data_IF_601098353224
#
_entry.id   IF_601098353224
#
_cell.length_a   1.000
_cell.length_b   1.000
_cell.length_c   1.000
_cell.angle_alpha   90.00
_cell.angle_beta   90.00
_cell.angle_gamma   90.00
#
_symmetry.space_group_name_H-M   'P 1'
#
loop_
_entity.id
_entity.type
_entity.pdbx_description
1 polymer ?
#
# COMPACT_ATOMS: atom_id res chain seq x y z
N UNK A 1 9.40 15.03 32.33
CA UNK A 1 8.44 14.99 30.87
C UNK A 1 9.21 15.83 30.01
N UNK A 2 8.63 14.94 28.24
CA UNK A 2 9.23 15.55 27.14
C UNK A 2 8.31 15.91 26.94
N UNK A 3 8.82 17.28 25.94
CA UNK A 3 7.15 18.16 25.52
C UNK A 3 7.92 17.97 23.91
N UNK A 4 6.42 16.94 23.23
CA UNK A 4 7.11 16.84 21.76
C UNK A 4 6.82 18.48 21.27
N UNK A 5 7.61 18.94 20.69
CA UNK A 5 7.72 20.04 19.37
C UNK A 5 7.01 19.80 18.42
N UNK A 6 5.65 19.83 18.19
CA UNK A 6 4.86 20.07 16.84
C UNK A 6 5.80 21.08 15.76
N UNK A 7 5.60 20.02 14.56
CA UNK A 7 6.80 20.75 13.72
C UNK A 7 5.14 21.32 12.91
N UNK A 8 5.66 23.18 13.23
CA UNK A 8 4.87 23.58 12.45
C UNK A 8 5.75 23.61 10.75
N UNK A 9 4.70 23.48 9.77
CA UNK A 9 4.66 24.14 8.42
C UNK A 9 4.94 25.73 8.16
N UNK A 10 5.52 26.66 8.56
CA UNK A 10 5.38 27.68 7.21
C UNK A 10 6.08 27.34 5.94
N UNK A 11 4.76 27.66 5.32
CA UNK A 11 5.01 27.86 4.04
C UNK A 11 6.14 29.40 3.76
N UNK A 12 7.02 29.42 3.19
CA UNK A 12 8.00 30.44 2.57
C UNK A 12 8.70 30.27 1.44
N UNK A 13 8.13 30.87 0.32
CA UNK A 13 8.99 31.76 -0.67
C UNK A 13 10.11 31.93 -0.14
N UNK A 14 11.57 31.81 -0.83
CA UNK A 14 12.48 33.19 -1.25
C UNK A 14 13.83 31.85 -1.59
N UNK A 15 14.24 32.38 -2.91
CA UNK A 15 14.93 31.74 -3.70
C UNK A 15 16.58 32.33 -2.86
N UNK A 16 17.09 31.22 -2.41
CA UNK A 16 18.51 30.65 -2.70
C UNK A 16 19.09 29.44 -3.01
N UNK A 17 19.60 28.67 -3.90
CA UNK A 17 20.05 27.53 -4.51
C UNK A 17 21.28 26.95 -3.41
N UNK A 18 21.04 25.93 -2.69
CA UNK A 18 21.45 25.30 -1.97
C UNK A 18 21.73 24.04 -1.87
N UNK A 19 22.49 23.30 -2.80
CA UNK A 19 22.12 21.93 -2.48
C UNK A 19 22.59 21.32 -1.36
N UNK A 20 21.48 20.50 -0.73
CA UNK A 20 21.98 19.96 0.68
C UNK A 20 22.97 19.00 0.65
N UNK A 21 24.29 19.35 1.92
CA UNK A 21 25.42 19.45 1.53
C UNK A 21 25.79 17.71 1.96
N UNK A 22 26.74 16.82 1.46
CA UNK A 22 26.55 15.38 2.07
C UNK A 22 26.81 14.67 2.93
N UNK A 23 26.97 15.75 4.01
CA UNK A 23 26.60 15.62 5.46
C UNK A 23 25.21 15.38 6.09
N UNK A 24 24.44 16.62 5.20
CA UNK A 24 23.08 16.45 5.43
C UNK A 24 22.18 15.59 4.71
N UNK A 25 22.76 14.86 3.63
CA UNK A 25 21.94 13.52 2.81
C UNK A 25 22.67 12.67 3.60
N UNK A 26 23.60 12.30 4.83
CA UNK A 26 24.54 11.17 5.33
C UNK A 26 23.24 10.79 6.33
N UNK A 27 22.59 12.08 7.37
CA UNK A 27 22.05 12.63 8.03
C UNK A 27 20.59 11.71 8.26
N UNK A 28 20.25 12.49 6.65
CA UNK A 28 18.72 11.52 6.22
C UNK A 28 19.15 9.96 6.36
N UNK A 29 19.85 9.62 5.38
CA UNK A 29 20.53 8.25 5.29
C UNK A 29 20.70 7.37 6.54
N UNK A 30 20.96 8.05 7.38
CA UNK A 30 21.26 7.54 8.60
C UNK A 30 19.83 7.54 9.42
N UNK A 31 18.85 7.89 9.76
CA UNK A 31 17.54 7.90 10.03
C UNK A 31 16.34 7.17 9.34
N UNK A 32 17.28 6.40 7.90
CA UNK A 32 16.37 5.35 7.09
C UNK A 32 17.20 4.11 8.02
N UNK A 33 16.21 3.40 8.66
CA UNK A 33 16.52 2.31 9.43
C UNK A 33 16.30 0.98 8.18
N UNK A 34 17.60 0.87 7.38
CA UNK A 34 17.43 -0.51 6.46
C UNK A 34 17.18 -1.86 6.87
N UNK A 35 16.24 -2.39 6.52
CA UNK A 35 16.14 -3.82 6.85
C UNK A 35 17.32 -4.51 6.37
N UNK A 36 17.63 -5.54 6.80
CA UNK A 36 18.50 -6.76 6.38
C UNK A 36 18.41 -6.75 5.00
N UNK A 37 19.19 -7.13 3.56
CA UNK A 37 19.03 -7.29 2.57
C UNK A 37 19.01 -6.30 1.72
N UNK A 38 19.27 -4.50 2.42
CA UNK A 38 19.45 -3.46 1.24
C UNK A 38 20.27 -2.92 1.88
N UNK A 39 20.74 -2.49 0.57
CA UNK A 39 21.96 -1.18 0.75
C UNK A 39 21.85 -0.20 -0.10
N UNK A 40 22.23 1.15 0.37
CA UNK A 40 22.10 2.08 -0.54
C UNK A 40 23.32 2.41 -1.41
N UNK A 41 22.97 2.70 -2.53
CA UNK A 41 24.04 2.97 -3.79
C UNK A 41 23.57 4.09 -4.89
N UNK A 42 24.56 4.57 -5.00
CA UNK A 42 23.98 5.95 -6.37
C UNK A 42 24.44 5.26 -7.83
N UNK A 43 23.48 5.38 -8.75
CA UNK A 43 23.65 5.21 -10.15
C UNK A 43 23.22 6.15 -11.24
N UNK A 44 23.60 6.34 -12.61
CA UNK A 44 23.29 7.38 -13.53
C UNK A 44 21.85 6.59 -13.56
N UNK A 45 20.78 7.54 -14.10
CA UNK A 45 19.80 7.20 -14.11
C UNK A 45 19.42 6.78 -15.79
N UNK A 46 20.46 6.91 -16.45
CA UNK A 46 20.71 6.40 -17.96
C UNK A 46 21.15 5.03 -17.91
N UNK A 47 21.79 4.56 -16.62
CA UNK A 47 21.91 2.91 -16.69
C UNK A 47 21.35 1.60 -15.56
N UNK A 48 20.21 2.24 -15.29
CA UNK A 48 19.07 1.66 -14.74
C UNK A 48 18.26 0.98 -16.07
N UNK A 49 18.34 -0.17 -15.77
CA UNK A 49 16.78 -1.11 -17.18
C UNK A 49 15.72 -0.93 -16.40
N UNK A 50 14.50 -0.28 -17.27
CA UNK A 50 13.13 -0.24 -16.51
C UNK A 50 12.94 -1.80 -17.22
N UNK A 51 12.36 -2.21 -15.72
CA UNK A 51 11.62 -3.91 -15.91
C UNK A 51 10.00 -3.76 -16.85
N UNK A 52 10.72 -4.96 -18.07
CA UNK A 52 9.81 -5.40 -18.93
C UNK A 52 8.48 -5.84 -18.27
N UNK A 53 8.32 -6.55 -17.06
CA UNK A 53 7.17 -6.81 -16.49
C UNK A 53 6.26 -6.33 -15.76
N UNK A 54 6.53 -5.19 -15.82
CA UNK A 54 6.08 -3.48 -15.21
C UNK A 54 5.51 -2.75 -15.79
N UNK A 55 4.81 -3.08 -17.11
CA UNK A 55 4.04 -2.07 -18.21
C UNK A 55 3.19 -0.85 -16.89
N UNK A 56 3.50 -0.14 -16.90
CA UNK A 56 2.70 0.44 -15.94
C UNK A 56 1.31 1.16 -16.71
N UNK A 57 -0.07 0.89 -16.54
CA UNK A 57 -1.44 1.18 -17.23
C UNK A 57 -1.27 2.64 -17.19
N UNK A 58 -1.21 3.43 -18.01
CA UNK A 58 -1.63 5.02 -18.29
C UNK A 58 0.34 5.50 -18.06
N UNK A 59 1.13 4.88 -18.60
CA UNK A 59 2.58 5.62 -18.56
C UNK A 59 2.48 5.96 -20.04
N UNK A 60 2.32 7.06 -20.54
CA UNK A 60 2.40 7.57 -21.76
C UNK A 60 3.70 7.93 -22.36
N UNK A 61 4.32 8.57 -21.23
CA UNK A 61 5.89 8.79 -21.63
C UNK A 61 7.07 8.10 -21.05
N UNK A 62 7.56 7.47 -21.73
CA UNK A 62 8.96 6.60 -21.56
C UNK A 62 9.70 6.90 -21.81
N UNK A 63 11.32 6.39 -21.93
CA UNK A 63 12.58 6.71 -22.06
C UNK A 63 12.73 6.73 -23.72
N UNK A 64 12.04 6.38 -24.11
CA UNK A 64 11.93 6.40 -25.96
C UNK A 64 11.68 8.07 -26.21
N UNK A 65 10.41 8.44 -25.89
CA UNK A 65 9.77 9.88 -26.22
C UNK A 65 10.73 10.51 -25.66
N UNK A 66 11.32 10.50 -24.00
CA UNK A 66 12.23 11.70 -23.66
C UNK A 66 13.28 11.65 -24.90
N UNK A 67 13.94 10.85 -25.29
CA UNK A 67 15.00 10.63 -26.23
C UNK A 67 14.78 11.45 -27.76
N UNK A 68 13.52 10.80 -27.91
CA UNK A 68 12.56 11.42 -29.32
C UNK A 68 12.24 13.00 -29.28
N UNK A 69 11.91 13.51 -28.01
CA UNK A 69 11.16 14.79 -27.85
C UNK A 69 11.72 15.90 -27.49
N UNK A 70 13.03 15.45 -26.09
CA UNK A 70 13.26 16.09 -25.49
C UNK A 70 14.84 16.07 -26.19
N UNK A 71 15.33 15.23 -26.66
CA UNK A 71 16.76 14.85 -26.94
C UNK A 71 17.52 14.90 -25.48
N UNK A 72 17.12 14.24 -24.64
CA UNK A 72 17.94 13.76 -23.46
C UNK A 72 19.00 12.19 -23.73
N UNK A 73 19.98 13.26 -22.95
CA UNK A 73 21.23 11.78 -22.94
C UNK A 73 21.95 12.64 -24.59
N UNK A 74 21.80 13.74 -25.03
CA UNK A 74 22.49 14.42 -26.06
C UNK A 74 22.92 15.78 -25.78
N UNK A 75 23.79 16.15 -26.37
CA UNK A 75 24.42 17.83 -26.07
C UNK A 75 22.67 18.24 -26.83
N UNK A 76 22.47 17.94 -27.90
CA UNK A 76 21.23 18.90 -28.04
C UNK A 76 19.82 19.02 -27.34
N UNK A 77 20.34 18.44 -26.36
CA UNK A 77 18.81 18.05 -24.95
C UNK A 77 18.12 19.83 -24.66
N UNK A 78 17.04 19.51 -24.72
CA UNK A 78 16.07 20.92 -24.69
C UNK A 78 16.17 20.94 -23.19
N UNK A 79 16.38 19.67 -22.22
CA UNK A 79 16.49 19.86 -20.88
C UNK A 79 17.62 20.99 -20.88
N UNK A 80 18.43 21.32 -20.25
CA UNK A 80 19.27 22.80 -20.19
C UNK A 80 19.61 24.19 -19.55
N UNK A 81 20.64 23.88 -19.11
CA UNK A 81 21.18 25.50 -18.49
C UNK A 81 20.77 26.40 -19.23
N UNK A 82 19.65 27.46 -19.09
CA UNK A 82 19.91 28.67 -20.20
C UNK A 82 20.99 29.22 -19.79
N UNK A 83 21.68 30.06 -21.05
CA UNK A 83 22.33 30.75 -21.09
C UNK A 83 22.48 32.09 -20.90
N UNK A 84 20.80 32.58 -20.58
CA UNK A 84 20.29 33.70 -20.38
C UNK A 84 20.32 33.64 -18.87
N UNK A 85 19.50 32.76 -18.26
CA UNK A 85 19.20 33.28 -16.53
C UNK A 85 20.63 32.41 -15.96
N UNK A 86 20.91 31.77 -16.01
CA UNK A 86 21.71 30.37 -15.66
C UNK A 86 20.79 29.75 -15.12
N UNK A 87 19.62 29.95 -15.49
CA UNK A 87 18.33 29.07 -14.61
C UNK A 87 18.27 27.40 -15.09
N UNK A 88 18.20 26.14 -14.90
CA UNK A 88 17.87 25.11 -15.57
C UNK A 88 16.15 24.99 -15.85
N UNK A 89 16.38 25.25 -17.58
CA UNK A 89 15.06 25.39 -18.39
C UNK A 89 14.74 23.58 -18.61
N UNK A 90 13.16 23.43 -18.56
CA UNK A 90 12.72 22.43 -19.21
C UNK A 90 11.68 22.87 -19.87
N UNK A 91 11.47 22.62 -21.13
CA UNK A 91 10.84 23.16 -22.09
C UNK A 91 9.01 22.86 -21.61
N UNK A 92 8.28 23.84 -22.09
CA UNK A 92 6.58 23.80 -21.89
C UNK A 92 6.41 22.53 -22.61
N UNK A 93 4.95 22.50 -22.14
CA UNK A 93 4.24 21.35 -23.41
C UNK A 93 3.63 21.54 -24.75
N UNK A 94 3.54 22.88 -24.58
CA UNK A 94 3.25 23.57 -26.24
C UNK A 94 4.50 23.69 -27.01
N UNK A 95 5.52 24.10 -26.10
CA UNK A 95 7.02 23.91 -26.96
C UNK A 95 7.66 22.45 -27.77
N UNK A 96 6.82 21.68 -27.24
CA UNK A 96 7.01 20.08 -27.91
C UNK A 96 5.88 20.29 -29.48
N UNK A 97 6.56 19.33 -30.01
CA UNK A 97 5.78 19.35 -31.58
C UNK A 97 4.92 18.24 -31.05
N UNK A 98 3.85 18.06 -30.55
CA UNK A 98 3.24 16.87 -29.77
C UNK A 98 1.99 17.14 -30.62
N UNK A 99 0.64 16.52 -30.90
CA UNK A 99 -0.66 16.92 -30.84
C UNK A 99 -1.29 17.16 -29.52
N UNK A 100 -1.83 17.80 -29.62
CA UNK A 100 -2.92 18.11 -28.17
C UNK A 100 -3.89 17.20 -27.87
N UNK A 101 -3.01 16.22 -26.67
CA UNK A 101 -3.43 15.46 -26.25
C UNK A 101 -3.37 15.70 -24.50
N UNK A 102 -4.50 15.77 -23.74
CA UNK A 102 -5.16 16.33 -22.18
C UNK A 102 -4.34 15.66 -21.65
N UNK A 103 -4.14 14.25 -21.50
CA UNK A 103 -3.47 13.42 -20.53
C UNK A 103 -2.43 13.22 -21.17
N UNK A 104 -1.46 13.68 -21.78
CA UNK A 104 -0.22 13.85 -22.56
C UNK A 104 0.62 14.57 -21.82
N UNK A 105 -0.20 15.71 -21.95
CA UNK A 105 0.50 17.24 -21.35
C UNK A 105 0.10 16.95 -19.95
N UNK A 106 -0.78 16.57 -18.96
CA UNK A 106 -0.66 16.24 -17.64
C UNK A 106 0.29 14.85 -17.45
N UNK A 107 0.55 14.33 -17.69
CA UNK A 107 1.60 13.01 -17.72
C UNK A 107 3.00 14.00 -17.58
N UNK A 108 3.41 14.77 -18.76
CA UNK A 108 4.22 15.46 -19.03
C UNK A 108 4.40 16.52 -17.88
N UNK A 109 3.58 17.21 -17.42
CA UNK A 109 3.61 18.20 -16.61
C UNK A 109 4.27 17.81 -15.30
N UNK A 110 3.09 16.27 -14.53
CA UNK A 110 3.78 15.68 -13.61
C UNK A 110 5.05 15.46 -13.53
N UNK A 111 5.99 15.15 -14.57
CA UNK A 111 7.38 14.37 -15.02
C UNK A 111 8.21 15.88 -14.42
N UNK A 112 8.08 16.97 -15.70
CA UNK A 112 8.63 18.00 -15.57
C UNK A 112 8.68 18.68 -14.27
N UNK A 113 7.54 18.84 -13.45
CA UNK A 113 7.18 19.58 -11.70
C UNK A 113 8.53 18.36 -10.78
N UNK A 114 8.51 17.03 -10.85
CA UNK A 114 8.85 16.35 -10.10
C UNK A 114 10.68 16.48 -10.51
N UNK A 115 11.03 16.73 -11.80
CA UNK A 115 12.42 17.34 -12.15
C UNK A 115 13.00 18.36 -11.79
N UNK A 116 12.28 19.62 -11.37
CA UNK A 116 12.48 20.89 -11.10
C UNK A 116 12.62 20.31 -9.09
N UNK A 117 11.93 19.81 -8.57
CA UNK A 117 11.73 19.20 -7.41
C UNK A 117 12.81 18.71 -6.78
N UNK A 118 13.24 17.58 -7.77
CA UNK A 118 14.71 16.87 -7.83
C UNK A 118 15.83 17.71 -8.14
N UNK A 119 15.88 18.79 -8.80
CA UNK A 119 16.84 19.56 -9.16
C UNK A 119 17.17 20.97 -7.85
N UNK A 120 15.75 21.03 -7.33
CA UNK A 120 15.72 22.58 -6.16
C UNK A 120 15.81 21.62 -4.76
N UNK A 121 15.04 20.39 -4.58
CA UNK A 121 15.33 20.07 -3.10
C UNK A 121 16.59 19.16 -2.89
N UNK A 122 17.09 18.24 -3.97
CA UNK A 122 17.94 17.44 -4.34
C UNK A 122 17.32 15.95 -3.12
N UNK A 123 16.09 16.20 -2.61
CA UNK A 123 15.78 14.60 -2.12
C UNK A 123 14.78 14.27 -2.39
N UNK A 124 14.53 12.87 -3.42
CA UNK A 124 14.25 11.75 -4.22
C UNK A 124 13.76 10.87 -2.86
N UNK A 125 12.78 10.21 -2.89
CA UNK A 125 12.67 8.96 -2.55
C UNK A 125 13.50 8.48 -3.07
N UNK A 126 14.42 6.84 -2.52
CA UNK A 126 15.32 6.37 -3.45
C UNK A 126 14.96 5.40 -4.35
N UNK A 127 15.46 5.34 -5.66
CA UNK A 127 14.50 4.08 -6.34
C UNK A 127 15.10 2.57 -6.21
N UNK A 128 14.32 1.57 -5.60
CA UNK A 128 14.51 0.40 -5.62
C UNK A 128 14.89 -0.25 -7.15
N UNK A 129 16.45 -0.63 -6.87
CA UNK A 129 16.84 -1.29 -7.86
C UNK A 129 17.35 -3.35 -7.23
N UNK A 130 17.36 -4.02 -8.01
CA UNK A 130 18.66 -5.44 -7.98
C UNK A 130 19.55 -5.36 -9.01
N UNK A 131 20.81 -6.49 -9.44
CA UNK A 131 21.48 -6.24 -9.83
C UNK A 131 20.75 -8.02 -10.63
N UNK A 132 20.78 -7.77 -12.02
CA UNK A 132 20.28 -8.84 -12.75
C UNK A 132 21.30 -9.34 -14.00
N UNK A 133 21.63 -10.39 -14.13
CA UNK A 133 22.68 -11.07 -14.68
C UNK A 133 21.79 -11.67 -16.38
N UNK A 134 22.48 -11.52 -16.84
CA UNK A 134 21.70 -11.75 -18.56
C UNK A 134 21.55 -13.50 -18.90
N UNK A 135 22.29 -14.12 -18.03
CA UNK A 135 22.18 -15.71 -17.94
C UNK A 135 21.19 -16.29 -17.40
N UNK A 136 20.90 -15.63 -16.52
CA UNK A 136 19.88 -16.03 -15.28
C UNK A 136 18.56 -15.50 -15.13
N UNK A 137 18.38 -14.06 -15.87
CA UNK A 137 17.38 -13.09 -16.31
C UNK A 137 17.27 -12.66 -17.51
N UNK A 138 17.08 -13.40 -18.74
CA UNK A 138 17.93 -12.58 -19.88
C UNK A 138 16.59 -12.05 -20.71
N UNK A 139 15.42 -11.66 -19.73
CA UNK A 139 14.05 -11.00 -19.81
C UNK A 139 14.57 -9.82 -20.06
N UNK A 140 15.19 -9.06 -19.15
CA UNK A 140 15.78 -7.68 -18.86
C UNK A 140 16.34 -7.03 -19.84
N UNK A 141 17.30 -8.01 -20.55
CA UNK A 141 18.35 -7.37 -21.52
C UNK A 141 17.94 -7.48 -22.57
N UNK A 142 16.68 -7.36 -23.55
CA UNK A 142 15.98 -7.63 -24.44
C UNK A 142 16.78 -6.84 -25.94
N UNK A 143 17.30 -5.34 -25.12
CA UNK A 143 17.61 -4.49 -25.97
C UNK A 143 18.36 -3.82 -25.39
N UNK A 144 19.21 -4.81 -24.69
CA UNK A 144 20.48 -4.36 -24.01
C UNK A 144 21.81 -5.68 -24.34
N UNK A 145 23.05 -4.95 -24.65
CA UNK A 145 24.14 -6.02 -25.11
C UNK A 145 24.62 -5.96 -23.31
N UNK A 146 24.22 -5.48 -22.44
CA UNK A 146 25.45 -5.71 -21.13
C UNK A 146 24.69 -7.59 -20.28
N UNK A 147 25.83 -7.75 -19.98
CA UNK A 147 25.81 -9.05 -19.25
C UNK A 147 25.26 -9.00 -17.99
N UNK A 148 25.83 -7.88 -17.13
CA UNK A 148 24.77 -7.65 -15.87
C UNK A 148 24.16 -5.97 -16.00
N UNK A 149 22.73 -5.73 -15.42
CA UNK A 149 22.08 -4.40 -14.97
C UNK A 149 21.72 -4.59 -14.18
N UNK A 150 21.57 -3.28 -13.49
CA UNK A 150 20.56 -2.70 -12.05
C UNK A 150 19.00 -2.56 -12.72
N UNK A 151 18.30 -3.37 -12.35
CA UNK A 151 16.74 -3.12 -12.86
C UNK A 151 16.21 -2.93 -11.83
N UNK A 152 15.48 -1.64 -12.31
CA UNK A 152 14.04 -0.90 -11.40
C UNK A 152 13.14 -1.64 -11.20
N UNK A 153 12.97 -2.08 -9.60
CA UNK A 153 11.99 -2.24 -9.50
C UNK A 153 10.65 -1.34 -9.19
N UNK A 154 10.94 -0.49 -8.17
CA UNK A 154 10.43 1.05 -8.08
C UNK A 154 10.94 2.52 -8.66
N UNK A 155 9.91 2.93 -8.55
CA UNK A 155 10.82 4.85 -8.90
C UNK A 155 11.16 5.08 -10.54
N UNK A 156 10.05 4.01 -11.10
CA UNK A 156 10.56 4.37 -13.02
C UNK A 156 10.12 6.06 -13.23
N UNK A 157 9.20 6.47 -13.13
CA UNK A 157 9.02 8.17 -12.83
C UNK A 157 10.07 9.02 -12.32
N UNK A 158 10.51 8.75 -11.32
CA UNK A 158 11.78 9.65 -10.40
C UNK A 158 12.76 8.98 -11.40
N UNK A 159 13.12 8.11 -11.83
CA UNK A 159 14.56 7.80 -13.21
C UNK A 159 13.91 8.79 -13.54
N UNK A 160 13.17 8.56 -14.51
CA UNK A 160 12.66 9.69 -15.59
C UNK A 160 12.90 11.36 -15.51
N UNK A 161 12.27 11.43 -14.33
CA UNK A 161 12.07 13.01 -13.61
C UNK A 161 13.79 13.53 -13.70
N UNK A 162 14.08 12.40 -13.41
CA UNK A 162 16.07 12.82 -13.16
C UNK A 162 16.81 13.02 -14.37
N UNK A 163 16.60 11.91 -15.22
CA UNK A 163 16.68 12.32 -17.08
C UNK A 163 16.27 13.71 -17.58
N UNK A 164 15.50 14.60 -16.71
CA UNK A 164 14.86 15.26 -17.34
C UNK A 164 15.80 16.54 -16.32
N UNK A 165 15.63 16.44 -15.35
CA UNK A 165 16.17 17.37 -14.53
C UNK A 165 17.80 17.45 -15.17
N UNK A 166 18.60 15.82 -15.85
CA UNK A 166 19.58 16.00 -15.99
C UNK A 166 20.78 15.99 -14.62
N UNK A 167 20.34 15.05 -13.96
CA UNK A 167 21.27 14.69 -12.65
C UNK A 167 22.12 13.83 -12.85
N UNK A 168 23.55 14.05 -12.38
CA UNK A 168 24.02 12.80 -12.76
C UNK A 168 24.19 11.22 -11.82
N UNK A 169 24.03 11.37 -10.85
CA UNK A 169 23.67 10.22 -10.48
C UNK A 169 21.73 10.60 -9.71
N UNK A 170 21.16 9.44 -8.73
CA UNK A 170 19.90 9.54 -8.37
C UNK A 170 20.26 8.05 -7.54
N UNK A 171 19.89 8.30 -6.13
CA UNK A 171 20.19 7.78 -4.89
C UNK A 171 19.00 6.28 -4.86
N UNK A 172 19.63 4.88 -4.83
CA UNK A 172 18.75 4.15 -5.19
C UNK A 172 19.28 3.23 -3.77
N UNK A 173 18.25 2.34 -3.34
CA UNK A 173 18.24 0.86 -2.72
C UNK A 173 18.67 -0.32 -3.64
N UNK A 174 19.42 -0.75 -3.40
CA UNK A 174 19.90 -2.14 -3.67
C UNK A 174 19.59 -3.15 -2.90
N UNK A 175 18.61 -4.05 -3.20
CA UNK A 175 17.63 -5.07 -2.70
C UNK A 175 19.16 -6.41 -3.02
N UNK A 176 20.03 -6.67 -1.67
CA UNK A 176 20.72 -7.80 -2.29
C UNK A 176 20.57 -9.24 -1.70
N UNK A 177 19.45 -9.29 -0.62
CA UNK A 177 19.17 -10.43 -0.49
C UNK A 177 18.38 -11.37 -1.57
N UNK A 178 19.01 -12.43 -1.62
CA UNK A 178 18.65 -13.46 -2.96
C UNK A 178 16.96 -14.28 -1.94
N UNK A 179 16.78 -14.31 -1.12
CA UNK A 179 15.55 -14.60 -0.70
C UNK A 179 14.07 -13.47 -0.91
N UNK A 180 14.90 -12.34 -0.73
CA UNK A 180 13.99 -11.11 -0.72
C UNK A 180 13.86 -11.15 -2.89
N UNK A 181 15.12 -11.18 -3.63
CA UNK A 181 14.79 -11.39 -4.73
C UNK A 181 14.53 -12.00 -5.29
N UNK A 182 14.40 -13.15 -4.89
CA UNK A 182 13.20 -14.40 -5.67
C UNK A 182 11.91 -14.38 -5.50
N UNK A 183 11.69 -13.46 -4.06
CA UNK A 183 10.11 -13.17 -3.97
C UNK A 183 9.86 -12.42 -4.91
N UNK A 184 10.71 -11.12 -4.95
CA UNK A 184 10.43 -9.69 -5.93
C UNK A 184 10.47 -10.20 -7.70
N UNK A 185 11.34 -11.33 -8.52
CA UNK A 185 11.50 -11.51 -9.58
C UNK A 185 10.68 -12.66 -9.84
N UNK A 186 9.32 -13.24 -9.43
CA UNK A 186 8.56 -14.32 -9.39
C UNK A 186 7.43 -13.74 -10.55
N UNK A 187 7.08 -14.27 -11.31
CA UNK A 187 6.07 -14.22 -12.32
C UNK A 187 4.92 -13.04 -12.07
N UNK A 188 4.50 -13.12 -11.07
CA UNK A 188 3.34 -12.48 -10.50
C UNK A 188 3.85 -10.82 -10.39
N UNK A 189 4.51 -10.23 -10.99
CA UNK A 189 5.35 -8.99 -10.75
C UNK A 189 4.53 -7.78 -10.61
N UNK A 190 3.96 -7.66 -11.98
CA UNK A 190 3.02 -6.34 -11.94
C UNK A 190 1.76 -6.62 -11.11
N UNK A 191 1.31 -7.57 -10.43
CA UNK A 191 0.37 -7.60 -9.32
C UNK A 191 0.90 -7.32 -8.08
N UNK A 192 2.21 -7.68 -7.51
CA UNK A 192 3.34 -7.35 -6.54
C UNK A 192 3.20 -5.90 -6.25
N UNK A 193 4.05 -5.33 -7.77
CA UNK A 193 3.99 -4.02 -7.59
C UNK A 193 2.57 -2.52 -7.43
N UNK A 194 1.70 -3.08 -8.07
CA UNK A 194 0.56 -2.74 -8.31
C UNK A 194 0.04 -2.67 -6.50
N UNK A 195 0.37 -3.97 -5.94
CA UNK A 195 0.33 -3.69 -4.77
C UNK A 195 1.16 -3.17 -3.15
N UNK A 196 2.48 -2.62 -3.59
CA UNK A 196 3.13 -1.87 -3.22
C UNK A 196 2.63 -0.50 -3.20
N UNK A 197 2.25 -0.10 -4.42
CA UNK A 197 1.57 1.66 -4.58
C UNK A 197 0.80 1.28 -4.37
N UNK A 198 -0.54 0.92 -4.70
CA UNK A 198 -1.81 0.81 -3.43
C UNK A 198 -1.99 1.05 -2.47
N UNK A 199 -1.12 0.22 -1.75
CA UNK A 199 -0.32 0.09 -0.16
C UNK A 199 -0.12 1.68 0.04
N UNK A 200 0.39 2.20 -0.50
CA UNK A 200 0.97 3.40 0.15
C UNK A 200 -0.38 4.20 -0.38
N UNK A 201 -0.99 4.37 -1.32
CA UNK A 201 -2.26 4.82 -1.22
C UNK A 201 -3.56 4.54 -0.23
N UNK A 202 -3.69 5.57 0.74
CA UNK A 202 -4.27 5.40 1.68
C UNK A 202 -6.33 6.08 1.39
N UNK A 203 -6.13 6.13 -0.15
CA UNK A 203 -6.86 7.03 -0.40
C UNK A 203 -7.84 6.60 -1.63
N UNK A 204 -7.91 5.11 -2.46
CA UNK A 204 -8.15 4.84 -3.31
C UNK A 204 -9.90 4.84 -3.09
N UNK A 205 -10.43 4.92 -3.89
CA UNK A 205 -12.16 5.24 -4.00
C UNK A 205 -12.75 3.83 -4.44
N UNK A 206 -13.87 3.38 -4.19
CA UNK A 206 -14.46 2.11 -4.62
C UNK A 206 -14.35 2.12 -6.19
N UNK A 207 -14.74 2.47 -6.53
CA UNK A 207 -14.69 2.83 -8.20
C UNK A 207 -13.18 2.27 -8.73
N UNK A 208 -11.91 3.28 -8.12
CA UNK A 208 -10.87 2.82 -8.73
C UNK A 208 -10.43 1.23 -7.87
N UNK A 209 -10.67 0.78 -6.85
CA UNK A 209 -10.66 -0.44 -6.37
C UNK A 209 -11.30 -1.22 -7.46
N UNK A 210 -12.51 -1.55 -7.57
CA UNK A 210 -13.21 -2.16 -8.52
C UNK A 210 -12.81 -2.20 -10.14
N UNK A 211 -12.23 -1.39 -10.58
CA UNK A 211 -11.44 -1.43 -12.06
C UNK A 211 -9.77 -1.98 -11.63
N UNK A 212 -9.73 -2.23 -11.03
CA UNK A 212 -8.22 -2.95 -10.36
C UNK A 212 -8.40 -4.09 -10.23
N UNK A 213 -9.77 -4.52 -9.63
CA UNK A 213 -9.86 -6.10 -9.41
C UNK A 213 -10.18 -6.30 -10.59
N UNK A 214 -11.25 -5.99 -11.56
CA UNK A 214 -11.55 -6.29 -12.72
C UNK A 214 -10.49 -6.47 -14.19
N UNK A 215 -9.61 -5.80 -13.86
CA UNK A 215 -8.42 -5.59 -14.72
C UNK A 215 -7.47 -6.90 -13.95
N UNK A 216 -7.36 -6.83 -12.80
CA UNK A 216 -6.70 -8.66 -12.17
C UNK A 216 -7.27 -9.18 -12.80
N UNK A 217 -8.46 -9.47 -12.72
CA UNK A 217 -9.31 -10.66 -13.20
C UNK A 217 -9.16 -11.13 -14.15
N UNK A 218 -9.10 -10.26 -15.48
CA UNK A 218 -9.15 -10.54 -16.46
C UNK A 218 -8.39 -11.26 -17.26
N UNK A 219 -6.76 -10.75 -16.23
CA UNK A 219 -5.15 -11.68 -16.85
C UNK A 219 -5.65 -12.90 -16.50
N UNK A 220 -5.55 -13.77 -17.61
CA UNK A 220 -5.82 -15.46 -17.66
C UNK A 220 -4.83 -16.33 -16.19
N UNK A 221 -3.48 -15.71 -16.03
CA UNK A 221 -2.72 -16.00 -15.30
C UNK A 221 -3.17 -15.80 -13.86
N UNK A 222 -4.33 -14.76 -13.61
CA UNK A 222 -4.48 -14.39 -12.21
C UNK A 222 -5.70 -14.98 -11.98
N UNK A 223 -6.78 -15.55 -12.64
CA UNK A 223 -8.20 -16.39 -12.33
C UNK A 223 -8.03 -17.46 -11.35
N UNK A 224 -6.49 -18.32 -11.40
CA UNK A 224 -6.27 -19.04 -10.21
C UNK A 224 -6.28 -18.66 -8.81
N UNK A 225 -5.83 -17.04 -8.98
CA UNK A 225 -5.60 -17.08 -7.44
C UNK A 225 -6.52 -17.29 -6.55
N UNK A 226 -6.29 -17.33 -5.28
CA UNK A 226 -7.38 -17.41 -4.35
C UNK A 226 -7.78 -16.40 -4.08
N UNK A 227 -9.06 -16.35 -2.96
CA UNK A 227 -9.36 -14.72 -2.52
C UNK A 227 -8.42 -14.47 -1.75
N UNK A 228 -7.60 -15.16 -0.85
CA UNK A 228 -6.70 -14.32 0.29
C UNK A 228 -5.58 -14.01 -0.21
N UNK A 229 -4.92 -14.40 -1.36
CA UNK A 229 -4.15 -14.15 -2.38
C UNK A 229 -4.66 -12.77 -2.97
N UNK A 230 -5.84 -12.36 -3.69
CA UNK A 230 -6.04 -11.57 -4.07
C UNK A 230 -6.74 -10.37 -2.72
N UNK A 231 -6.72 -10.98 -1.91
CA UNK A 231 -7.25 -9.64 -0.70
C UNK A 231 -5.58 -9.31 0.15
N UNK A 232 -4.84 -9.78 -0.25
CA UNK A 232 -3.17 -9.81 -0.14
C UNK A 232 -2.77 -8.74 -0.79
N UNK A 233 -3.74 -9.28 -2.70
CA UNK A 233 -2.91 -7.93 -3.39
C UNK A 233 -3.56 -6.68 -3.45
N UNK A 234 -4.92 -6.77 -3.03
CA UNK A 234 -5.87 -5.34 -3.19
C UNK A 234 -5.35 -4.42 -2.37
N UNK A 235 -5.23 -5.29 -1.07
CA UNK A 235 -5.29 -4.23 0.02
C UNK A 235 -6.47 -4.16 0.52
N UNK A 236 -7.60 -5.20 0.42
CA UNK A 236 -8.72 -4.99 0.55
C UNK A 236 -9.19 -6.28 1.77
N UNK A 237 -10.31 -6.16 2.60
CA UNK A 237 -10.45 -7.64 3.09
C UNK A 237 -10.90 -8.69 2.13
N UNK A 238 -10.26 -10.08 2.87
CA UNK A 238 -11.16 -11.13 1.74
C UNK A 238 -12.63 -10.98 1.69
N UNK A 239 -13.60 -10.99 2.23
CA UNK A 239 -15.00 -10.33 2.10
C UNK A 239 -15.30 -9.19 1.09
N UNK A 240 -14.67 -8.62 0.84
CA UNK A 240 -15.04 -7.50 -0.37
C UNK A 240 -14.42 -8.31 -1.53
N UNK A 241 -13.05 -8.57 -1.57
CA UNK A 241 -12.30 -9.25 -2.80
C UNK A 241 -13.47 -10.40 -3.17
N UNK A 242 -13.76 -11.20 -2.43
CA UNK A 242 -14.53 -12.58 -2.50
C UNK A 242 -15.42 -11.63 -3.76
N UNK A 243 -16.49 -10.62 -2.77
CA UNK A 243 -17.20 -9.90 -3.63
C UNK A 243 -17.51 -9.15 -4.97
N UNK A 244 -16.21 -8.19 -5.26
CA UNK A 244 -15.62 -8.08 -5.97
C UNK A 244 -15.34 -9.14 -7.01
N UNK A 245 -14.89 -10.49 -7.07
CA UNK A 245 -14.55 -11.41 -7.97
C UNK A 245 -15.41 -11.78 -8.40
N UNK A 246 -16.73 -12.04 -7.23
CA UNK A 246 -18.34 -12.69 -7.99
C UNK A 246 -18.94 -11.94 -9.09
N UNK A 247 -18.56 -10.38 -9.04
CA UNK A 247 -18.83 -9.55 -9.59
C UNK A 247 -18.33 -9.23 -11.27
N UNK A 248 -16.41 -9.40 -11.17
CA UNK A 248 -16.01 -9.42 -11.99
C UNK A 248 -16.04 -10.72 -13.07
N UNK A 249 -16.35 -11.64 -12.26
CA UNK A 249 -15.89 -13.00 -13.01
C UNK A 249 -17.55 -12.62 -14.31
N UNK A 250 -18.55 -12.88 -13.97
CA UNK A 250 -19.93 -13.09 -13.91
C UNK A 250 -20.82 -11.58 -13.94
N UNK A 251 -20.32 -10.58 -14.45
CA UNK A 251 -20.61 -8.99 -14.76
C UNK A 251 -22.36 -9.58 -14.97
N UNK A 252 -22.75 -10.57 -15.76
CA UNK A 252 -24.22 -10.58 -16.69
C UNK A 252 -25.18 -11.00 -15.34
N UNK A 253 -24.54 -11.63 -14.08
CA UNK A 253 -25.24 -11.67 -13.06
C UNK A 253 -25.98 -11.11 -12.22
N UNK A 254 -25.75 -9.34 -12.68
CA UNK A 254 -25.68 -8.10 -11.52
C UNK A 254 -26.37 -7.20 -12.57
N UNK A 255 -27.29 -6.53 -12.02
CA UNK A 255 -28.03 -5.30 -12.96
C UNK A 255 -26.98 -4.04 -13.69
N UNK A 256 -27.09 -3.34 -14.96
CA UNK A 256 -26.27 -2.52 -15.06
C UNK A 256 -26.21 -1.34 -14.29
N UNK A 257 -27.31 -1.08 -13.89
CA UNK A 257 -27.49 0.12 -12.41
C UNK A 257 -26.22 -0.36 -11.39
N UNK A 258 -25.91 -1.65 -11.33
CA UNK A 258 -25.24 -1.82 -10.20
C UNK A 258 -24.02 -1.60 -10.42
N UNK A 259 -23.34 -1.89 -11.96
CA UNK A 259 -22.06 -1.44 -12.01
C UNK A 259 -21.75 -0.55 -12.49
N UNK A 260 -22.73 -0.08 -12.87
CA UNK A 260 -22.57 2.18 -13.04
C UNK A 260 -22.32 2.89 -11.67
N UNK A 261 -22.97 2.06 -11.05
CA UNK A 261 -23.19 3.05 -9.51
C UNK A 261 -21.74 3.28 -8.64
N UNK A 262 -21.26 1.35 -8.84
CA UNK A 262 -19.77 1.28 -8.50
C UNK A 262 -19.15 2.02 -8.95
N UNK A 263 -18.73 1.91 -10.64
CA UNK A 263 -18.09 2.92 -11.37
C UNK A 263 -17.84 4.16 -11.28
N UNK A 264 -19.56 4.71 -11.08
CA UNK A 264 -19.27 6.09 -10.50
C UNK A 264 -18.88 6.78 -9.18
N UNK A 265 -18.88 5.58 -7.99
CA UNK A 265 -18.27 5.70 -6.60
C UNK A 265 -19.55 6.15 -5.98
N UNK A 266 -21.19 5.79 -6.17
CA UNK A 266 -21.81 6.43 -5.48
C UNK A 266 -22.15 4.92 -4.57
N UNK A 267 -21.63 4.19 -4.63
CA UNK A 267 -21.89 2.91 -3.60
C UNK A 267 -20.46 2.48 -2.36
N UNK A 268 -20.68 2.11 -1.61
CA UNK A 268 -19.58 1.38 -0.89
C UNK A 268 -19.25 0.14 -0.89
N UNK A 269 -18.34 -0.27 -0.35
CA UNK A 269 -17.94 -1.85 0.40
C UNK A 269 -18.72 -2.49 0.78
N UNK A 270 -19.73 -2.02 1.93
CA UNK A 270 -19.97 -2.71 2.77
C UNK A 270 -21.68 -2.68 2.43
N UNK A 271 -22.19 -2.17 1.08
CA UNK A 271 -23.15 -1.97 0.49
C UNK A 271 -22.89 -2.85 -0.96
N UNK A 272 -22.02 -2.84 -1.74
CA UNK A 272 -21.62 -4.25 -2.54
C UNK A 272 -21.41 -5.51 -1.87
N UNK A 273 -20.97 -6.06 -0.68
CA UNK A 273 -21.28 -7.16 0.10
C UNK A 273 -22.60 -7.46 0.33
N UNK A 274 -23.31 -6.48 0.81
CA UNK A 274 -24.87 -6.64 0.71
C UNK A 274 -25.57 -7.28 -0.30
N UNK A 275 -25.14 -6.70 -1.32
CA UNK A 275 -25.95 -6.62 -2.90
C UNK A 275 -25.63 -7.89 -3.25
N UNK A 276 -24.19 -8.08 -3.60
CA UNK A 276 -23.36 -9.67 -4.06
C UNK A 276 -24.45 -10.82 -4.06
N UNK A 277 -25.25 -11.46 -2.61
CA UNK A 277 -25.88 -12.27 -2.57
C UNK A 277 -27.03 -12.19 -3.43
N UNK A 278 -27.53 -11.52 -3.62
CA UNK A 278 -29.02 -10.80 -3.41
C UNK A 278 -29.45 -11.56 -5.24
N UNK A 279 -30.36 -11.67 -5.55
CA UNK A 279 -30.87 -11.85 -7.25
C UNK A 279 -30.79 -10.14 -7.81
N UNK A 280 -31.08 -10.75 -9.26
CA UNK A 280 -31.07 -9.74 -9.72
C UNK A 280 -32.19 -8.33 -9.67
N UNK A 281 -33.22 -9.22 -9.38
CA UNK A 281 -34.38 -7.75 -9.36
C UNK A 281 -34.30 -7.39 -8.00
N UNK A 282 -34.04 -8.40 -7.08
CA UNK A 282 -33.52 -7.73 -5.32
C UNK A 282 -32.46 -6.58 -5.69
N UNK A 283 -31.89 -6.56 -6.31
CA UNK A 283 -30.27 -6.02 -6.15
C UNK A 283 -31.41 -4.38 -6.97
N UNK A 284 -32.04 -4.28 -8.35
CA UNK A 284 -32.54 -3.22 -8.95
C UNK A 284 -33.50 -2.21 -8.18
N UNK A 285 -34.54 -3.72 -7.25
CA UNK A 285 -35.52 -2.78 -6.40
C UNK A 285 -34.95 -1.66 -5.11
N UNK A 286 -33.10 -2.54 -4.88
CA UNK A 286 -32.48 -1.71 -3.51
C UNK A 286 -32.17 -0.54 -3.85
N UNK A 287 -31.87 -0.34 -4.99
CA UNK A 287 -30.86 0.56 -6.20
C UNK A 287 -31.66 1.36 -6.35
N UNK A 288 -32.89 1.63 -6.94
CA UNK A 288 -34.29 2.16 -6.94
C UNK A 288 -34.98 2.46 -6.41
N UNK A 289 -34.81 1.98 -4.90
CA UNK A 289 -35.65 2.77 -3.45
C UNK A 289 -34.42 3.61 -2.91
N UNK A 290 -34.37 4.62 -3.30
CA UNK A 290 -33.64 5.99 -2.92
C UNK A 290 -34.01 6.35 -1.49
N UNK A 291 -34.73 5.90 -1.25
CA UNK A 291 -34.96 5.96 0.54
C UNK A 291 -34.14 5.46 1.99
N UNK A 292 -33.23 3.93 1.06
CA UNK A 292 -32.72 3.50 1.54
C UNK A 292 -31.80 3.35 1.44
N UNK A 293 -31.02 3.72 0.56
CA UNK A 293 -29.56 4.33 0.20
C UNK A 293 -29.34 5.22 1.53
N UNK A 294 -29.61 5.99 2.55
CA UNK A 294 -29.43 7.47 3.52
C UNK A 294 -30.20 6.30 4.82
N UNK A 295 -30.60 5.29 4.36
CA UNK A 295 -31.22 4.84 6.06
C UNK A 295 -29.60 3.47 6.65
N UNK A 296 -29.05 3.43 5.52
CA UNK A 296 -27.71 2.45 5.92
C UNK A 296 -26.79 3.38 7.13
N UNK A 297 -26.88 4.66 6.94
CA UNK A 297 -26.62 5.60 8.21
C UNK A 297 -27.41 5.97 9.37
N UNK A 298 -28.72 4.91 10.09
CA UNK A 298 -29.01 5.12 10.82
C UNK A 298 -27.75 4.85 11.97
N UNK A 299 -27.28 6.10 12.39
CA UNK A 299 -26.75 6.41 13.29
C UNK A 299 -26.67 4.98 14.47
N UNK A 300 -25.71 4.23 14.57
CA UNK A 300 -24.90 2.94 15.31
C UNK A 300 -24.92 4.22 16.16
N UNK A 301 -25.98 4.47 17.48
CA UNK A 301 -25.99 5.37 18.72
C UNK A 301 -24.47 4.80 18.98
N UNK A 302 -23.75 5.56 18.72
CA UNK A 302 -22.07 5.23 19.23
C UNK A 302 -22.14 4.79 20.86
N UNK A 303 -22.62 3.76 21.45
CA UNK A 303 -22.75 3.23 22.69
C UNK A 303 -21.36 3.91 23.23
N UNK A 304 -21.48 4.70 24.36
CA UNK A 304 -20.25 5.49 25.08
C UNK A 304 -19.47 4.69 25.52
N UNK A 305 -18.04 4.18 25.11
CA UNK A 305 -17.19 3.26 25.83
C UNK A 305 -17.10 3.69 27.45
N UNK A 306 -17.84 3.02 27.67
CA UNK A 306 -18.00 2.99 29.18
C UNK A 306 -18.84 1.16 29.44
N UNK A 307 -18.70 1.67 30.97
CA UNK A 307 -18.85 -0.05 31.99
C UNK A 307 -20.55 -0.51 31.15
N UNK A 308 -20.96 0.06 30.45
CA UNK A 308 -22.18 -0.93 29.76
C UNK A 308 -22.01 -0.67 28.44
N UNK A 309 -21.20 -0.98 27.37
CA UNK A 309 -20.96 -0.37 25.94
C UNK A 309 -20.16 -1.09 25.08
N UNK A 310 -18.97 -1.77 25.86
CA UNK A 310 -17.54 -3.02 25.53
C UNK A 310 -18.51 -4.47 24.65
N UNK A 311 -17.58 -5.07 24.13
CA UNK A 311 -17.83 -6.51 23.79
C UNK A 311 -18.34 -7.16 24.98
N UNK A 312 -19.24 -7.65 25.33
CA UNK A 312 -19.51 -8.59 26.56
C UNK A 312 -18.87 -10.20 26.17
N UNK A 313 -17.49 -9.49 26.94
CA UNK A 313 -16.62 -10.72 27.30
C UNK A 313 -17.22 -11.87 27.42
N UNK A 314 -17.86 -12.94 27.02
CA UNK A 314 -18.00 -14.25 27.01
C UNK A 314 -17.70 -15.57 27.83
N UNK A 315 -15.37 -14.85 28.01
CA UNK A 315 -15.17 -15.83 28.17
C UNK A 315 -13.82 -15.12 29.01
N UNK A 316 -13.17 -15.50 30.21
CA UNK A 316 -12.24 -15.01 30.89
C UNK A 316 -11.14 -16.14 30.57
N UNK A 317 -9.68 -15.83 30.50
CA UNK A 317 -8.73 -16.49 30.20
C UNK A 317 -7.56 -16.28 30.90
N UNK A 318 -7.14 -16.99 31.76
CA UNK A 318 -6.19 -16.96 32.54
C UNK A 318 -4.85 -17.66 32.82
N UNK A 319 -3.69 -16.83 32.20
CA UNK A 319 -2.43 -17.61 32.01
C UNK A 319 -1.47 -17.99 33.39
N UNK A 320 -1.13 -19.26 33.53
CA UNK A 320 -0.31 -19.83 35.24
C UNK A 320 0.92 -20.55 34.66
N UNK A 321 1.65 -19.77 35.05
CA UNK A 321 2.95 -20.46 34.44
C UNK A 321 3.88 -20.98 35.71
N UNK A 322 3.59 -21.43 37.11
CA UNK A 322 3.94 -21.96 37.93
C UNK A 322 2.84 -22.08 39.41
N UNK A 323 3.71 -22.81 40.10
CA UNK A 323 2.70 -23.46 41.13
C UNK A 323 2.12 -22.00 41.95
N UNK A 324 3.37 -21.01 41.69
CA UNK A 324 3.18 -19.76 43.14
C UNK A 324 2.14 -18.97 42.18
N UNK A 325 1.97 -18.74 41.25
CA UNK A 325 1.10 -17.87 40.50
C UNK A 325 -0.48 -18.79 40.47
N UNK A 326 -0.22 -19.90 40.54
CA UNK A 326 -1.42 -20.72 41.12
C UNK A 326 -2.09 -20.59 42.65
N UNK A 327 -1.13 -20.28 43.42
CA UNK A 327 -1.87 -20.02 44.52
C UNK A 327 -2.16 -18.92 45.06
N UNK A 328 -1.67 -17.77 44.28
CA UNK A 328 -1.76 -16.27 44.36
C UNK A 328 -3.30 -16.04 43.77
N UNK A 329 -3.39 -16.86 42.47
CA UNK A 329 -4.54 -16.63 41.54
C UNK A 329 -6.03 -17.71 42.07
N UNK A 330 -5.64 -18.89 42.91
CA UNK A 330 -6.70 -19.25 44.37
C UNK A 330 -7.00 -18.50 45.04
N UNK A 331 -5.76 -17.74 46.13
CA UNK A 331 -6.43 -16.89 46.89
C UNK A 331 -7.30 -15.68 46.31
N UNK A 332 -6.84 -15.13 45.28
CA UNK A 332 -7.87 -13.77 44.73
C UNK A 332 -8.78 -14.44 44.19
N UNK A 333 -9.65 -15.40 43.64
CA UNK A 333 -10.67 -16.14 43.59
C UNK A 333 -11.36 -16.41 44.74
N UNK A 334 -10.44 -16.89 45.89
CA UNK A 334 -11.58 -17.18 46.86
C UNK A 334 -11.75 -16.07 47.55
N UNK A 335 -11.29 -15.37 47.96
CA UNK A 335 -11.25 -13.63 48.43
C UNK A 335 -12.56 -13.16 47.67
N UNK A 336 -12.94 -13.29 46.55
CA UNK A 336 -13.94 -12.79 45.24
C UNK A 336 -15.02 -13.25 45.52
N UNK A 337 -15.04 -14.25 45.69
CA UNK A 337 -16.05 -15.60 45.72
C UNK A 337 -16.48 -17.01 46.93
N UNK A 338 -16.63 -15.26 48.01
CA UNK A 338 -16.68 -15.88 49.26
C UNK A 338 -17.81 -17.17 49.42
N UNK A 339 -18.46 -17.53 48.64
CA UNK A 339 -19.76 -18.53 48.78
C UNK A 339 -18.96 -20.07 47.96
N UNK A 340 -18.20 -20.06 47.53
CA UNK A 340 -16.91 -21.46 47.32
C UNK A 340 -16.46 -22.02 48.89
N UNK A 341 -17.70 -22.73 48.98
CA UNK A 341 -17.02 -23.23 50.11
C UNK A 341 -15.57 -23.46 50.18
N UNK A 342 -15.01 -23.80 51.39
CA UNK A 342 -13.18 -24.14 51.48
C UNK A 342 -13.10 -25.53 50.88
N UNK A 343 -12.48 -25.48 50.25
CA UNK A 343 -11.72 -26.73 49.38
C UNK A 343 -10.59 -26.52 50.58
N UNK A 344 -10.61 -27.74 51.44
CA UNK A 344 -9.55 -27.83 52.26
C UNK A 344 -8.63 -27.61 51.96
N UNK A 345 -7.89 -26.83 53.14
CA UNK A 345 -7.23 -25.90 52.67
C UNK A 345 -5.61 -26.68 52.58
N UNK A 346 -5.73 -27.89 52.48
CA UNK A 346 -4.31 -28.50 52.00
C UNK A 346 -3.79 -29.13 50.78
N UNK A 347 -4.75 -29.25 49.82
CA UNK A 347 -4.03 -29.43 48.38
C UNK A 347 -4.06 -28.17 47.32
N UNK A 348 -2.87 -27.32 47.76
CA UNK A 348 -2.72 -26.14 47.00
C UNK A 348 -2.22 -26.55 45.32
N UNK A 349 -2.66 -27.60 45.00
CA UNK A 349 -2.22 -27.74 43.33
C UNK A 349 -2.97 -26.93 42.01
N UNK A 350 -2.68 -27.45 41.17
CA UNK A 350 -3.06 -26.54 39.83
C UNK A 350 -4.51 -27.26 39.67
N UNK A 351 -4.70 -28.74 40.43
CA UNK A 351 -5.99 -29.56 40.19
C UNK A 351 -6.97 -28.34 41.12
N UNK A 352 -7.04 -28.27 42.13
CA UNK A 352 -7.51 -27.10 43.06
C UNK A 352 -8.00 -25.76 42.59
N UNK A 353 -7.07 -25.15 41.86
CA UNK A 353 -7.41 -23.97 41.12
C UNK A 353 -8.32 -24.79 40.17
N UNK A 354 -8.25 -25.73 39.37
CA UNK A 354 -9.20 -25.99 38.12
C UNK A 354 -10.80 -26.12 39.14
N UNK A 355 -10.60 -26.77 39.74
CA UNK A 355 -11.81 -27.01 40.83
C UNK A 355 -12.40 -25.56 41.29
N UNK A 356 -11.83 -24.47 41.37
CA UNK A 356 -12.37 -23.52 41.62
C UNK A 356 -13.28 -22.85 40.80
N UNK A 357 -12.38 -22.92 39.62
CA UNK A 357 -12.80 -21.80 38.83
C UNK A 357 -14.33 -23.05 37.85
N UNK A 358 -13.96 -24.27 37.99
CA UNK A 358 -15.11 -24.76 37.84
C UNK A 358 -16.45 -24.72 38.61
N UNK A 359 -16.20 -23.99 40.14
CA UNK A 359 -17.45 -23.76 40.68
C UNK A 359 -17.82 -22.44 40.59
N UNK A 360 -16.67 -21.65 40.15
CA UNK A 360 -16.86 -19.93 39.72
C UNK A 360 -18.06 -19.98 38.45
N UNK A 361 -17.47 -21.09 37.63
CA UNK A 361 -18.27 -21.06 36.14
C UNK A 361 -20.07 -21.85 36.23
N UNK A 362 -20.30 -22.40 37.38
CA UNK A 362 -21.32 -23.04 37.98
C UNK A 362 -22.31 -21.86 38.63
N UNK A 363 -21.73 -21.08 39.39
CA UNK A 363 -22.31 -20.26 40.11
C UNK A 363 -22.75 -18.99 38.92
N UNK A 364 -21.86 -18.80 37.96
CA UNK A 364 -21.91 -17.60 37.03
C UNK A 364 -23.22 -18.39 36.15
N UNK A 365 -23.72 -19.50 35.63
CA UNK A 365 -24.73 -20.35 35.50
C UNK A 365 -25.95 -20.21 35.67
N UNK A 366 -25.72 -20.55 36.94
CA UNK A 366 -27.29 -20.23 38.12
C UNK A 366 -27.83 -18.96 37.81
N UNK A 367 -26.72 -17.57 38.39
CA UNK A 367 -26.92 -16.22 38.03
C UNK A 367 -27.75 -16.17 36.82
N UNK A 368 -27.93 -16.67 35.24
CA UNK A 368 -28.16 -16.10 34.14
C UNK A 368 -29.39 -16.70 33.56
N UNK A 369 -29.83 -17.78 35.07
CA UNK A 369 -31.36 -18.16 34.43
C UNK A 369 -32.40 -17.37 35.30
#
# INVERSE_FOLDING_TARGET
MSIKKKIQTSSLTSNKINKPDTVTRAGITANLKFTRGKQLVEHSPYELIPDPYNPRPGEIIDESWLKDKLYIGTEQSRCKISKKSGDFEIPLFSELNCENNESLEDSYNFLRDLAFSIRTDGLIEPIEIFLADKNNDPDYFVNSNLDYGYVILEGHQRRLAAMMAGASTVTCIEITDESMLVKLKVKHRKLRRQLSENNLRKGLTVSQNFLIAQELLSQTDCQELTNKEISQIIGLNEGIVSALRSICTNPSKYPPIFLSMIKENKITFKMIRFLVSKSYDEIESVLKDETKLNKAEAKKIVKPRGKKGGAIKKSATFKVKNEKESHSLQRLLLTRFPEIEKIEQEDWSYKSLESILVQIKELAIKEVV
#
